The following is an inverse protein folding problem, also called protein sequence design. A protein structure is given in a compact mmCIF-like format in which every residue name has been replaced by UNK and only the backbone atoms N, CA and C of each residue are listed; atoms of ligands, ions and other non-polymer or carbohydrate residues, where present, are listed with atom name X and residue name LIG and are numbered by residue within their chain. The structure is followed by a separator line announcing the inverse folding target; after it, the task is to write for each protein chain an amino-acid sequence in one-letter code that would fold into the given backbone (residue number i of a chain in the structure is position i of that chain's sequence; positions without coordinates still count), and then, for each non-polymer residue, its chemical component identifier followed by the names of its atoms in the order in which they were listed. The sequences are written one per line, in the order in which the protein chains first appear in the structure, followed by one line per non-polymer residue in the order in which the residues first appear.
data_IF_568675346333
#
_entry.id   IF_568675346333
#
_cell.length_a   1.000
_cell.length_b   1.000
_cell.length_c   1.000
_cell.angle_alpha   90.00
_cell.angle_beta   90.00
_cell.angle_gamma   90.00
#
_symmetry.space_group_name_H-M   'P 1'
#
loop_
_entity.id
_entity.type
_entity.pdbx_description
1 polymer ?
#
# COMPACT_ATOMS: atom_id res chain seq x y z
N UNK A 1 -4.04 -26.24 -18.59
CA UNK A 1 -4.94 -25.55 -17.50
C UNK A 1 -4.69 -24.85 -16.57
N UNK A 2 -3.46 -25.40 -15.78
CA UNK A 2 -2.71 -24.68 -14.76
C UNK A 2 -1.98 -23.54 -14.98
N UNK A 3 -1.22 -23.65 -16.44
CA UNK A 3 -0.43 -22.18 -16.86
C UNK A 3 -1.59 -20.81 -16.76
N UNK A 4 -2.75 -20.66 -17.33
CA UNK A 4 -3.92 -19.90 -17.16
C UNK A 4 -4.12 -19.33 -15.57
N UNK A 5 -4.36 -20.43 -14.78
CA UNK A 5 -4.11 -19.97 -13.57
C UNK A 5 -3.33 -19.50 -12.59
N UNK A 6 -2.24 -20.03 -12.65
CA UNK A 6 -0.81 -19.41 -12.19
C UNK A 6 -0.53 -18.06 -12.53
N UNK A 7 -1.36 -17.90 -14.10
CA UNK A 7 -1.12 -16.52 -14.44
C UNK A 7 -2.11 -15.73 -14.11
N UNK A 8 -3.36 -15.88 -13.78
CA UNK A 8 -3.96 -15.08 -13.15
C UNK A 8 -3.87 -14.54 -11.46
N UNK A 9 -3.27 -15.60 -10.49
CA UNK A 9 -2.79 -15.71 -9.59
C UNK A 9 -1.62 -14.80 -9.49
N UNK A 10 -0.85 -14.95 -10.17
CA UNK A 10 0.10 -13.96 -10.40
C UNK A 10 -0.04 -12.43 -10.56
N UNK A 11 -1.33 -12.43 -11.51
CA UNK A 11 -1.92 -10.77 -11.93
C UNK A 11 -2.33 -10.27 -10.42
N UNK A 12 -3.73 -11.08 -10.06
CA UNK A 12 -4.35 -10.04 -8.67
C UNK A 12 -3.75 -9.02 -8.26
N UNK A 13 -2.06 -9.39 -7.38
CA UNK A 13 -1.54 -8.52 -7.19
C UNK A 13 -1.44 -7.17 -7.79
N UNK A 14 -1.25 -6.95 -8.98
CA UNK A 14 -0.94 -6.28 -9.99
C UNK A 14 -2.56 -5.34 -10.07
N UNK A 15 -3.67 -6.44 -10.34
CA UNK A 15 -4.93 -6.00 -10.28
C UNK A 15 -5.62 -5.42 -9.74
N UNK A 16 -5.18 -5.51 -8.25
CA UNK A 16 -5.50 -4.59 -7.19
C UNK A 16 -4.71 -3.62 -6.78
N UNK A 17 -3.97 -3.26 -7.31
CA UNK A 17 -2.95 -1.98 -6.96
C UNK A 17 -3.57 -1.47 -8.18
N UNK A 18 -3.83 -1.76 -9.39
CA UNK A 18 -4.78 -1.19 -10.24
C UNK A 18 -5.61 -0.42 -10.03
N UNK A 19 -6.42 -1.05 -9.21
CA UNK A 19 -8.10 -0.92 -8.95
C UNK A 19 -7.54 0.75 -7.88
N UNK A 20 -6.78 0.26 -7.01
CA UNK A 20 -6.94 1.43 -5.93
C UNK A 20 -6.26 2.60 -6.62
N UNK A 21 -5.10 2.62 -7.43
CA UNK A 21 -4.83 3.59 -7.96
C UNK A 21 -5.61 4.06 -8.66
N UNK A 22 -6.36 3.70 -9.66
CA UNK A 22 -7.77 3.89 -10.28
C UNK A 22 -8.71 4.65 -9.55
N UNK A 23 -9.45 4.61 -8.06
CA UNK A 23 -10.31 5.08 -7.30
C UNK A 23 -9.54 6.56 -6.44
N UNK A 24 -8.36 6.10 -6.77
CA UNK A 24 -7.57 7.21 -5.94
C UNK A 24 -7.51 8.37 -7.49
N UNK A 25 -7.11 8.32 -8.36
CA UNK A 25 -7.26 9.07 -9.50
C UNK A 25 -8.94 9.63 -10.04
N UNK A 26 -9.34 8.96 -9.62
CA UNK A 26 -11.27 9.62 -9.37
C UNK A 26 -11.43 10.77 -8.59
N UNK A 27 -10.92 9.98 -7.48
CA UNK A 27 -10.89 10.77 -6.36
C UNK A 27 -10.37 12.25 -6.17
N UNK A 28 -8.94 12.35 -7.67
CA UNK A 28 -8.07 13.56 -7.20
C UNK A 28 -9.36 14.06 -8.63
N UNK A 29 -10.37 13.64 -9.29
CA UNK A 29 -11.02 14.93 -10.60
C UNK A 29 -11.55 15.79 -10.15
N UNK A 30 -11.72 16.67 -10.73
CA UNK A 30 -11.91 18.44 -10.09
C UNK A 30 -13.40 18.13 -9.84
N UNK A 31 -14.25 17.02 -10.15
CA UNK A 31 -15.92 16.38 -9.95
C UNK A 31 -15.89 16.25 -8.81
N UNK A 32 -14.60 15.58 -7.92
CA UNK A 32 -15.13 14.95 -6.50
C UNK A 32 -14.41 15.81 -5.66
N UNK A 33 -13.27 16.29 -6.16
CA UNK A 33 -12.60 17.07 -5.11
C UNK A 33 -11.98 16.62 -3.49
N UNK A 34 -12.30 15.85 -3.41
CA UNK A 34 -11.87 14.91 -1.76
C UNK A 34 -10.22 14.88 -1.86
N UNK A 35 -9.60 14.43 -2.99
CA UNK A 35 -7.84 14.60 -2.96
C UNK A 35 -7.67 15.93 -3.74
N UNK A 36 -7.94 17.10 -3.48
CA UNK A 36 -7.47 18.11 -3.84
C UNK A 36 -5.80 18.31 -3.22
N UNK A 37 -5.16 19.59 -3.30
CA UNK A 37 -4.08 19.65 -3.74
C UNK A 37 -3.31 18.88 -1.87
N UNK A 38 -3.94 19.88 -1.05
CA UNK A 38 -3.76 20.28 0.36
C UNK A 38 -4.21 18.66 0.92
N UNK A 39 -5.11 17.63 0.38
CA UNK A 39 -5.11 16.76 0.74
C UNK A 39 -4.14 15.70 0.73
N UNK A 40 -3.72 15.74 -0.49
CA UNK A 40 -2.91 14.96 -1.29
C UNK A 40 -1.51 15.22 -0.35
N UNK A 41 -0.95 16.17 0.06
CA UNK A 41 0.27 16.84 0.37
C UNK A 41 0.08 16.28 2.12
N UNK A 42 -1.07 16.64 2.74
CA UNK A 42 -0.83 15.82 4.14
C UNK A 42 -1.18 14.21 3.84
N UNK A 43 -2.25 14.06 3.48
CA UNK A 43 -1.98 12.54 2.93
C UNK A 43 0.17 12.08 3.41
N UNK A 44 0.45 12.38 1.85
CA UNK A 44 1.57 12.27 1.53
C UNK A 44 2.93 12.11 3.14
N UNK A 45 2.71 13.34 3.85
CA UNK A 45 2.93 13.29 4.93
C UNK A 45 2.56 12.64 6.16
N UNK A 46 1.32 12.23 6.22
CA UNK A 46 0.65 10.87 7.17
C UNK A 46 1.51 9.40 6.92
N UNK A 47 1.62 9.26 5.48
CA UNK A 47 2.34 7.99 5.07
C UNK A 47 3.91 7.75 5.59
N UNK A 48 4.71 9.37 5.20
CA UNK A 48 5.74 9.27 5.45
C UNK A 48 6.26 9.22 6.79
N UNK A 49 5.45 9.83 7.72
CA UNK A 49 5.95 10.45 8.93
C UNK A 49 5.31 9.19 9.80
N UNK A 50 4.46 8.64 9.60
CA UNK A 50 3.33 7.54 10.54
C UNK A 50 3.60 6.37 9.76
N UNK A 51 2.97 5.89 8.69
CA UNK A 51 3.33 4.82 7.86
C UNK A 51 4.19 3.83 7.75
N UNK A 52 5.51 4.19 7.28
CA UNK A 52 6.39 4.40 7.04
C UNK A 52 7.40 3.52 7.81
N UNK A 53 7.36 4.38 9.53
CA UNK A 53 8.17 3.86 10.43
C UNK A 53 7.43 2.83 10.81
N UNK A 54 5.75 2.66 10.97
CA UNK A 54 4.96 1.48 11.26
C UNK A 54 4.83 0.29 10.87
N UNK A 55 5.32 0.39 8.91
CA UNK A 55 5.52 -0.58 8.60
C UNK A 55 6.98 -1.36 8.28
N UNK A 56 7.65 -0.53 8.83
CA UNK A 56 9.00 -0.75 9.05
C UNK A 56 9.37 -1.53 10.25
N UNK A 57 8.84 -1.39 11.55
CA UNK A 57 8.69 -1.91 12.64
C UNK A 57 7.49 -3.38 12.47
N UNK A 58 6.80 -3.14 11.63
CA UNK A 58 5.71 -4.34 11.26
C UNK A 58 6.90 -5.82 10.97
N UNK A 59 7.48 -4.85 9.72
CA UNK A 59 8.64 -5.82 9.06
C UNK A 59 9.41 -6.36 9.76
N UNK A 60 9.86 -5.43 11.30
CA UNK A 60 11.00 -5.90 11.83
C UNK A 60 10.66 -7.12 13.23
N UNK A 61 9.81 -6.48 13.59
CA UNK A 61 8.30 -7.71 14.51
C UNK A 61 8.20 -9.11 13.83
N UNK A 62 7.96 -9.02 12.80
CA UNK A 62 7.60 -10.33 12.16
C UNK A 62 9.19 -10.89 11.79
N UNK A 63 10.35 -10.33 11.06
CA UNK A 63 11.36 -10.89 11.07
C UNK A 63 12.22 -11.69 12.00
N UNK A 64 12.15 -10.71 13.25
CA UNK A 64 13.28 -10.86 14.77
C UNK A 64 11.58 -10.96 15.80
N UNK A 65 12.07 -12.44 16.07
CA UNK A 65 11.50 -12.61 17.20
C UNK A 65 12.13 -12.41 18.89
N UNK A 66 11.86 -12.21 19.74
CA UNK A 66 12.43 -11.68 20.97
C UNK A 66 13.60 -13.13 21.68
N UNK A 67 13.70 -14.23 20.84
CA UNK A 67 14.60 -15.36 21.00
C UNK A 67 15.75 -14.57 19.76
N UNK A 68 15.71 -14.56 18.82
CA UNK A 68 16.54 -13.65 18.17
C UNK A 68 17.56 -12.78 18.97
N UNK A 69 17.23 -11.81 19.62
CA UNK A 69 17.87 -10.82 20.15
C UNK A 69 18.24 -10.91 21.37
N UNK A 70 17.95 -12.28 21.91
CA UNK A 70 18.56 -12.24 23.49
C UNK A 70 19.53 -13.53 23.16
N UNK A 71 19.75 -14.34 22.35
CA UNK A 71 20.10 -15.05 21.84
C UNK A 71 21.56 -14.47 21.32
#
# INVERSE_FOLDING_TARGET
MAFWDLLLVACMPVVKILLISGVGAFLSTQYVNVLSDDARKHLNKVVFVVFIPALMFASLAQSVTFEDLIS
#
